data_IF_687346316326
#
_entry.id   IF_687346316326
#
_cell.length_a   1.000
_cell.length_b   1.000
_cell.length_c   1.000
_cell.angle_alpha   90.00
_cell.angle_beta   90.00
_cell.angle_gamma   90.00
#
_symmetry.space_group_name_H-M   'P 1'
#
loop_
_entity.id
_entity.type
_entity.pdbx_description
1 polymer ?
#
# COMPACT_ATOMS: atom_id res chain seq x y z
N UNK A 1 -12.31 -9.69 8.47
CA UNK A 1 -11.68 -9.41 7.00
C UNK A 1 -12.99 -9.03 6.37
N UNK A 2 -12.96 -7.92 5.43
CA UNK A 2 -13.98 -7.56 4.91
C UNK A 2 -13.89 -7.48 3.26
N UNK A 3 -14.20 -8.44 2.31
CA UNK A 3 -14.54 -8.26 1.13
C UNK A 3 -14.57 -7.46 -0.08
N UNK A 4 -13.31 -6.65 -0.21
CA UNK A 4 -13.45 -5.44 -1.29
C UNK A 4 -13.20 -6.20 -2.63
N UNK A 5 -13.55 -5.62 -3.35
CA UNK A 5 -13.38 -5.44 -5.12
C UNK A 5 -12.77 -4.69 -5.72
N UNK A 6 -12.63 -4.99 -6.87
CA UNK A 6 -11.63 -3.97 -8.13
C UNK A 6 -12.55 -2.76 -8.50
N UNK A 7 -14.45 -2.80 -8.33
CA UNK A 7 -15.42 -2.17 -8.52
C UNK A 7 -15.22 -0.46 -7.24
N UNK A 8 -14.64 -1.09 -6.07
CA UNK A 8 -14.62 -0.28 -5.34
C UNK A 8 -12.95 0.25 -4.95
N UNK A 9 -12.01 0.28 -6.31
CA UNK A 9 -10.93 -0.07 -5.78
C UNK A 9 -9.71 -0.58 -4.74
N UNK A 10 -10.46 -1.95 -4.72
CA UNK A 10 -10.47 -2.45 -3.31
C UNK A 10 -9.93 -1.85 -2.07
N UNK A 11 -11.30 -1.07 -2.13
CA UNK A 11 -11.59 -0.40 -0.50
C UNK A 11 -13.29 -0.21 -0.01
N UNK A 12 -13.09 -0.51 0.95
CA UNK A 12 -14.60 -0.44 1.53
C UNK A 12 -15.15 0.55 1.41
N UNK A 13 -16.85 0.35 1.72
CA UNK A 13 -17.53 1.11 1.45
C UNK A 13 -18.49 1.16 2.99
N UNK A 14 -19.71 2.29 3.54
CA UNK A 14 -20.61 2.22 3.86
C UNK A 14 -21.15 0.92 3.89
N UNK A 15 -21.78 0.55 2.49
CA UNK A 15 -22.80 -0.31 1.99
C UNK A 15 -22.05 -2.22 2.46
N UNK A 16 -20.74 -2.09 2.31
CA UNK A 16 -19.77 -3.50 2.43
C UNK A 16 -19.89 -3.44 4.52
N UNK A 17 -19.72 -2.19 4.53
CA UNK A 17 -19.41 -2.27 6.43
C UNK A 17 -21.05 -2.96 6.87
N UNK A 18 -21.95 -2.47 6.61
CA UNK A 18 -23.76 -2.59 6.76
C UNK A 18 -23.84 -4.36 6.91
N UNK A 19 -22.88 -5.19 6.42
CA UNK A 19 -23.27 -6.48 6.21
C UNK A 19 -22.82 -6.91 8.00
N UNK A 20 -21.94 -6.26 8.68
CA UNK A 20 -21.11 -6.74 9.65
C UNK A 20 -21.48 -6.02 11.26
N UNK A 21 -21.54 -6.91 11.93
CA UNK A 21 -21.49 -5.97 13.31
C UNK A 21 -19.65 -6.16 14.13
N UNK A 22 -19.42 -4.74 14.09
CA UNK A 22 -17.88 -4.52 14.01
C UNK A 22 -17.87 -2.98 15.00
N UNK A 23 -16.84 -3.47 16.00
CA UNK A 23 -16.71 -1.90 16.82
C UNK A 23 -15.20 -1.51 16.59
N UNK A 24 -14.83 -2.12 15.01
CA UNK A 24 -13.62 -1.08 14.87
C UNK A 24 -13.33 -1.46 13.44
N UNK A 25 -12.73 -0.65 12.85
CA UNK A 25 -12.15 -0.33 11.06
C UNK A 25 -10.84 -0.02 10.74
N UNK A 26 -10.38 -0.91 10.39
CA UNK A 26 -8.47 -0.55 9.82
C UNK A 26 -8.81 -0.78 8.16
N UNK A 27 -8.69 0.83 8.00
CA UNK A 27 -8.44 1.07 6.30
C UNK A 27 -6.90 1.61 6.14
N UNK A 28 -6.34 1.36 5.05
CA UNK A 28 -5.32 1.63 4.42
C UNK A 28 -5.24 2.37 3.58
N UNK A 29 -5.07 3.93 3.15
CA UNK A 29 -4.87 4.55 2.14
C UNK A 29 -3.53 5.21 1.67
N UNK A 30 -2.76 5.40 0.84
CA UNK A 30 -2.82 4.28 -0.02
C UNK A 30 -2.44 2.87 0.21
N UNK A 31 -3.24 1.98 -0.54
CA UNK A 31 -2.99 0.40 0.73
C UNK A 31 -1.89 -0.50 -0.13
N UNK A 32 -1.29 -1.17 0.78
CA UNK A 32 -0.89 -2.08 0.28
C UNK A 32 -1.65 -3.66 0.50
N UNK A 33 -1.72 -4.33 -0.41
CA UNK A 33 -0.66 -4.60 -1.91
C UNK A 33 -1.25 -3.92 -3.04
N UNK A 34 -2.25 -3.28 -2.84
CA UNK A 34 -3.04 -2.66 -4.04
C UNK A 34 -2.51 -1.01 -4.65
N UNK A 35 -1.79 -0.43 -4.01
CA UNK A 35 -1.61 0.50 -4.34
C UNK A 35 -2.70 1.81 -4.48
N UNK A 36 -4.00 1.45 -4.26
CA UNK A 36 -5.64 2.02 -4.38
C UNK A 36 -5.70 3.17 -3.36
N UNK A 37 -6.00 4.04 -3.79
CA UNK A 37 -6.45 5.12 -2.30
C UNK A 37 -7.90 5.63 -2.58
N UNK A 38 -8.71 5.59 -1.86
CA UNK A 38 -9.96 6.21 -1.30
C UNK A 38 -10.01 7.82 -1.82
N UNK A 39 -11.16 7.88 -2.52
CA UNK A 39 -11.26 9.35 -2.68
C UNK A 39 -12.03 10.14 -1.79
N UNK A 40 -11.62 11.68 -2.26
CA UNK A 40 -12.31 12.13 -0.32
C UNK A 40 -13.63 11.94 -0.64
N UNK A 41 -14.65 11.98 -1.28
CA UNK A 41 -15.97 12.12 -0.36
C UNK A 41 -16.35 10.55 -0.07
N UNK A 42 -15.94 9.57 -0.79
CA UNK A 42 -16.23 7.93 -0.14
C UNK A 42 -15.27 8.06 1.10
N UNK A 43 -13.91 8.27 1.72
CA UNK A 43 -13.27 8.71 2.94
C UNK A 43 -14.30 9.35 3.60
N UNK A 44 -14.84 10.72 3.65
CA UNK A 44 -15.94 11.08 4.13
C UNK A 44 -16.82 10.29 4.59
N UNK A 45 -17.62 9.93 3.67
CA UNK A 45 -18.75 8.83 3.76
C UNK A 45 -18.01 7.27 5.03
N UNK A 46 -17.24 7.14 5.09
CA UNK A 46 -16.77 5.93 5.54
C UNK A 46 -16.19 6.34 7.11
N UNK A 47 -15.67 7.97 7.58
CA UNK A 47 -15.68 8.82 8.46
C UNK A 47 -17.02 8.57 9.29
N UNK A 48 -17.98 9.53 8.56
CA UNK A 48 -19.31 9.60 8.96
C UNK A 48 -20.42 8.52 9.33
N UNK A 49 -19.90 7.30 8.79
CA UNK A 49 -20.80 6.15 8.86
C UNK A 49 -20.12 5.43 10.35
N UNK A 50 -18.65 5.45 10.25
CA UNK A 50 -18.17 5.52 11.83
C UNK A 50 -18.00 5.86 12.62
N UNK A 51 -18.53 7.24 12.95
CA UNK A 51 -18.86 7.92 13.81
C UNK A 51 -20.64 7.84 14.17
N UNK A 52 -21.10 8.04 13.30
CA UNK A 52 -22.65 7.44 13.91
C UNK A 52 -23.08 6.15 14.16
N UNK A 53 -21.97 5.03 13.95
CA UNK A 53 -21.77 3.78 14.69
C UNK A 53 -21.21 3.59 16.06
N UNK A 54 -20.55 4.35 16.39
CA UNK A 54 -19.40 4.43 17.39
C UNK A 54 -18.03 3.33 17.11
N UNK A 55 -18.15 3.03 15.60
CA UNK A 55 -17.18 2.24 15.54
C UNK A 55 -15.57 3.01 15.27
N UNK A 56 -14.70 2.52 15.86
CA UNK A 56 -13.25 2.84 16.27
C UNK A 56 -12.77 2.87 14.64
N UNK A 57 -12.41 4.24 14.19
CA UNK A 57 -11.60 4.34 12.48
C UNK A 57 -10.21 4.26 12.94
N UNK A 58 -9.25 3.45 12.80
CA UNK A 58 -8.06 3.51 12.34
C UNK A 58 -7.28 3.21 11.41
N UNK A 59 -7.08 4.72 10.33
CA UNK A 59 -6.17 5.13 8.95
C UNK A 59 -4.85 4.65 9.03
N UNK A 60 -4.50 3.87 8.02
CA UNK A 60 -3.01 3.39 8.00
C UNK A 60 -2.48 4.29 6.58
N UNK A 61 -2.22 5.20 7.08
CA UNK A 61 -1.76 6.28 5.96
C UNK A 61 0.00 6.67 6.26
N UNK A 62 0.46 5.44 5.99
CA UNK A 62 2.21 5.33 6.00
C UNK A 62 2.46 5.81 4.44
N UNK A 63 2.02 5.56 3.66
CA UNK A 63 2.45 5.90 2.22
C UNK A 63 1.74 7.21 1.37
N UNK A 64 1.27 8.32 2.93
CA UNK A 64 0.87 9.61 2.53
C UNK A 64 2.63 10.40 2.24
N UNK A 65 2.58 11.16 1.13
CA UNK A 65 3.57 11.72 0.52
C UNK A 65 4.15 10.62 -0.69
N UNK A 66 3.35 9.55 -0.90
CA UNK A 66 3.69 8.82 -2.15
C UNK A 66 2.53 8.88 -3.00
N UNK A 67 2.01 9.31 -3.74
CA UNK A 67 1.14 8.96 -4.87
C UNK A 67 1.16 10.04 -5.79
N UNK A 68 0.66 9.74 -6.77
CA UNK A 68 0.98 10.08 -8.47
C UNK A 68 -0.12 11.32 -9.12
N UNK A 69 -1.20 10.94 -9.09
CA UNK A 69 -2.05 12.12 -9.78
C UNK A 69 -3.17 12.21 -9.07
N UNK A 70 -3.37 12.19 -7.76
CA UNK A 70 -3.94 12.38 -6.94
C UNK A 70 -3.77 13.14 -6.03
N UNK A 71 -4.59 13.89 -5.08
CA UNK A 71 -4.31 14.40 -3.55
C UNK A 71 -4.82 13.26 -2.80
N UNK A 72 -4.04 13.43 -1.74
CA UNK A 72 -4.29 11.69 -0.53
C UNK A 72 -5.40 12.97 0.37
N UNK A 73 -6.51 12.34 0.73
CA UNK A 73 -6.79 12.82 2.25
C UNK A 73 -6.67 11.96 3.30
N UNK A 74 -6.34 13.00 4.28
CA UNK A 74 -6.42 12.33 5.43
C UNK A 74 -7.70 12.16 6.88
N UNK A 75 -7.76 11.12 7.19
CA UNK A 75 -9.10 11.08 8.47
C UNK A 75 -9.34 12.50 8.87
N UNK A 76 -8.26 13.00 9.35
CA UNK A 76 -8.31 14.28 10.53
C UNK A 76 -8.80 15.24 9.62
N UNK A 77 -9.28 15.38 8.41
CA UNK A 77 -9.98 16.18 7.80
C UNK A 77 -11.41 16.85 8.21
N UNK A 78 -12.14 15.32 8.25
CA UNK A 78 -13.50 15.28 8.51
C UNK A 78 -13.70 14.84 10.23
N UNK A 79 -12.99 14.05 10.91
CA UNK A 79 -12.53 13.90 12.64
C UNK A 79 -11.53 13.95 13.10
N UNK A 80 -11.22 14.35 14.51
CA UNK A 80 -10.66 14.11 15.33
C UNK A 80 -10.79 12.61 16.52
N UNK A 81 -12.02 12.16 15.98
CA UNK A 81 -12.36 10.90 16.92
C UNK A 81 -11.40 10.10 16.31
N UNK A 82 -10.49 9.65 15.92
CA UNK A 82 -9.93 8.35 14.74
C UNK A 82 -8.73 8.05 15.59
N UNK A 83 -7.58 6.72 15.13
CA UNK A 83 -6.71 6.75 14.71
C UNK A 83 -5.36 6.70 13.37
N UNK A 84 -4.88 7.54 13.63
CA UNK A 84 -3.71 7.78 12.12
C UNK A 84 -2.78 7.15 12.74
N UNK A 85 -2.04 6.15 11.99
CA UNK A 85 -0.80 5.39 11.76
C UNK A 85 0.03 6.61 10.74
N UNK A 86 1.19 6.32 10.82
CA UNK A 86 1.94 6.92 9.85
C UNK A 86 4.00 6.96 10.34
N UNK A 87 4.26 7.02 9.63
CA UNK A 87 6.17 6.61 9.37
C UNK A 87 6.89 6.90 8.46
N UNK A 88 8.08 7.29 9.25
CA UNK A 88 9.37 7.75 8.20
C UNK A 88 9.72 6.64 7.37
N UNK A 89 9.68 5.30 7.33
CA UNK A 89 9.74 4.54 6.51
C UNK A 89 9.63 4.48 5.10
N UNK A 90 8.40 5.07 4.55
CA UNK A 90 8.21 5.13 3.60
C UNK A 90 8.40 6.53 2.63
N UNK A 91 7.98 7.40 2.66
CA UNK A 91 8.31 8.64 1.80
C UNK A 91 9.40 9.24 2.45
N UNK A 92 9.88 9.29 3.76
CA UNK A 92 11.02 9.75 3.67
C UNK A 92 12.23 8.72 4.16
N UNK A 93 11.72 7.90 3.22
CA UNK A 93 13.08 6.77 3.28
C UNK A 93 13.89 6.45 4.34
N UNK A 94 13.10 5.94 5.67
CA UNK A 94 13.71 5.85 6.91
C UNK A 94 13.44 4.49 7.19
N UNK A 95 13.68 3.60 6.28
CA UNK A 95 12.77 2.37 7.22
C UNK A 95 13.56 1.33 7.82
N UNK A 96 15.28 1.30 7.59
CA UNK A 96 16.01 1.35 8.89
C UNK A 96 16.00 1.66 10.11
N UNK A 97 15.89 3.11 10.34
CA UNK A 97 15.22 3.67 11.22
C UNK A 97 14.01 3.89 12.11
N UNK A 98 13.30 2.64 12.20
CA UNK A 98 12.41 1.94 13.35
C UNK A 98 12.06 3.26 13.70
N UNK A 99 11.19 4.28 13.09
CA UNK A 99 10.18 5.28 13.66
C UNK A 99 9.34 5.40 13.14
N UNK A 100 8.42 6.25 13.36
CA UNK A 100 6.62 6.70 13.19
C UNK A 100 5.96 7.53 13.85
N UNK A 101 4.79 7.45 13.94
CA UNK A 101 4.12 8.43 14.86
C UNK A 101 2.11 8.26 14.89
N UNK A 102 1.70 8.25 15.86
CA UNK A 102 0.60 7.88 15.71
C UNK A 102 -0.33 8.83 16.38
N UNK A 103 -1.77 9.65 15.78
CA UNK A 103 -1.98 10.40 15.88
C UNK A 103 -3.74 9.72 16.76
N UNK A 104 -3.99 10.43 17.86
CA UNK A 104 -4.87 9.80 18.34
C UNK A 104 -5.45 10.45 19.18
N UNK A 105 -7.27 10.25 20.05
CA UNK A 105 -8.69 11.48 20.28
C UNK A 105 -7.48 11.83 21.47
N UNK A 106 -7.62 13.03 21.92
CA UNK A 106 -6.96 13.72 23.07
C UNK A 106 -7.17 12.61 24.45
N UNK A 107 -8.04 12.34 24.71
CA UNK A 107 -8.35 11.30 25.66
C UNK A 107 -7.74 10.04 26.21
N UNK A 108 -6.83 9.96 24.51
CA UNK A 108 -6.52 8.51 24.59
C UNK A 108 -5.00 8.30 24.61
N UNK A 109 -4.31 9.76 24.85
CA UNK A 109 -2.92 10.33 25.03
C UNK A 109 -2.13 9.44 26.10
N UNK A 110 -2.73 9.62 26.91
CA UNK A 110 -1.93 9.00 28.19
C UNK A 110 -2.16 7.22 28.30
N UNK A 111 -3.26 6.75 27.78
CA UNK A 111 -3.59 5.17 27.37
C UNK A 111 -2.56 5.05 26.60
N UNK A 112 -2.27 5.54 25.68
CA UNK A 112 -1.19 5.25 24.38
C UNK A 112 0.20 4.88 24.54
N UNK A 113 0.47 6.25 25.34
CA UNK A 113 1.98 6.34 26.31
C UNK A 113 2.08 5.36 27.18
N UNK A 114 1.36 4.84 28.01
CA UNK A 114 1.55 3.63 28.99
C UNK A 114 1.53 2.49 28.69
N UNK A 115 0.58 2.41 27.16
CA UNK A 115 1.05 1.13 25.95
C UNK A 115 2.65 0.92 25.69
N UNK A 116 2.45 2.07 25.16
CA UNK A 116 3.99 2.61 24.38
C UNK A 116 5.15 2.11 25.56
N UNK A 117 5.47 2.62 26.92
CA UNK A 117 6.33 2.66 27.73
C UNK A 117 6.88 1.61 28.47
N UNK A 118 5.20 1.10 28.18
CA UNK A 118 5.53 -0.66 28.52
C UNK A 118 6.17 -2.08 27.89
N UNK A 119 5.59 -1.11 26.52
CA UNK A 119 6.22 -2.28 25.21
C UNK A 119 7.47 -2.32 24.92
N UNK A 120 8.17 -0.94 24.73
CA UNK A 120 9.45 -0.90 24.11
C UNK A 120 9.89 0.77 24.44
N UNK A 121 9.79 1.54 25.33
CA UNK A 121 10.19 2.23 26.30
C UNK A 121 9.79 3.61 25.53
N UNK A 122 10.92 3.89 24.37
CA UNK A 122 11.08 4.27 23.68
C UNK A 122 11.30 4.24 22.22
N UNK A 123 11.30 5.28 21.12
CA UNK A 123 11.86 5.18 19.74
C UNK A 123 13.38 5.90 20.56
N UNK A 124 14.09 4.64 19.43
CA UNK A 124 15.57 5.15 19.32
C UNK A 124 16.01 6.87 19.27
N UNK A 125 16.71 7.50 20.35
CA UNK A 125 16.72 9.32 20.31
C UNK A 125 17.90 8.96 18.86
N UNK A 126 18.30 8.59 18.54
CA UNK A 126 19.36 8.83 16.86
C UNK A 126 18.28 8.97 16.31
N UNK A 127 17.37 8.03 16.18
CA UNK A 127 16.52 7.43 14.93
C UNK A 127 15.17 9.40 14.94
N UNK A 128 15.10 9.58 16.05
CA UNK A 128 14.20 10.92 16.64
C UNK A 128 14.96 11.85 16.02
N UNK A 129 15.99 12.51 16.51
CA UNK A 129 16.84 13.43 15.71
C UNK A 129 16.79 13.42 14.39
N UNK A 130 17.66 12.46 13.57
CA UNK A 130 17.40 12.31 12.49
C UNK A 130 16.05 12.35 11.46
N UNK A 131 14.78 12.15 12.22
CA UNK A 131 13.72 12.50 11.45
C UNK A 131 12.75 13.69 11.37
N UNK A 132 13.66 14.82 12.11
CA UNK A 132 13.45 15.95 12.17
C UNK A 132 14.06 16.72 11.15
N UNK A 133 15.64 16.08 11.02
CA UNK A 133 15.48 16.72 9.87
C UNK A 133 15.66 16.48 8.63
N UNK A 134 14.73 14.62 8.35
CA UNK A 134 14.50 14.41 7.24
C UNK A 134 13.06 14.89 6.70
N UNK A 135 12.33 15.96 7.23
CA UNK A 135 11.64 17.20 6.54
C UNK A 135 12.43 18.24 6.20
N UNK A 136 13.68 18.18 6.41
CA UNK A 136 14.36 19.34 5.76
C UNK A 136 14.84 18.57 3.91
N UNK A 137 15.09 17.33 3.87
CA UNK A 137 15.17 16.60 2.98
C UNK A 137 14.52 16.35 1.59
N UNK A 138 13.19 17.81 1.43
CA UNK A 138 12.25 17.79 0.53
C UNK A 138 12.66 17.66 -0.81
N UNK A 139 13.96 17.89 -1.41
CA UNK A 139 14.38 17.83 -2.55
C UNK A 139 14.84 16.67 -2.97
N UNK A 140 15.36 15.55 -2.05
CA UNK A 140 15.71 14.56 -2.13
C UNK A 140 14.67 13.29 -2.27
N UNK A 141 13.13 13.62 -1.42
CA UNK A 141 12.37 13.07 -1.14
C UNK A 141 11.66 12.82 -2.83
N UNK A 142 11.57 14.30 -3.05
CA UNK A 142 10.92 14.25 -4.82
C UNK A 142 11.41 13.79 -5.82
N UNK A 143 13.05 13.56 -5.98
CA UNK A 143 13.52 13.12 -6.97
C UNK A 143 13.17 11.74 -6.32
N UNK A 144 13.18 11.10 -5.03
CA UNK A 144 12.59 9.24 -5.07
C UNK A 144 11.01 9.21 -5.68
N UNK A 145 10.26 10.42 -5.37
CA UNK A 145 8.93 9.90 -5.91
C UNK A 145 8.75 9.73 -7.61
N UNK A 146 9.80 11.05 -8.22
CA UNK A 146 10.01 11.50 -9.61
C UNK A 146 10.19 9.95 -10.16
N UNK A 147 11.19 8.98 -9.43
CA UNK A 147 11.54 7.74 -9.97
C UNK A 147 10.96 6.90 -9.65
N UNK A 148 10.04 7.29 -8.81
CA UNK A 148 8.71 5.99 -8.47
C UNK A 148 7.81 6.10 -9.85
N UNK A 149 7.51 7.61 -9.83
CA UNK A 149 6.29 7.86 -11.05
C UNK A 149 7.05 7.30 -12.57
N UNK A 150 8.21 7.16 -12.57
CA UNK A 150 8.45 6.66 -14.16
C UNK A 150 8.43 5.42 -13.78
N UNK A 151 8.82 4.87 -12.90
CA UNK A 151 8.86 3.28 -12.94
C UNK A 151 7.92 2.66 -13.14
N UNK A 152 6.46 3.30 -12.36
CA UNK A 152 5.32 2.97 -12.47
C UNK A 152 4.67 3.25 -13.83
N UNK A 153 4.78 4.05 -14.58
CA UNK A 153 4.34 4.28 -15.79
C UNK A 153 5.56 3.36 -16.91
N UNK A 154 6.44 2.98 -16.76
CA UNK A 154 7.23 1.67 -17.57
C UNK A 154 6.64 0.37 -17.56
N UNK A 155 6.47 0.25 -15.93
CA UNK A 155 5.71 -1.07 -15.65
C UNK A 155 4.10 -1.05 -16.67
N UNK A 156 3.06 0.01 -16.44
CA UNK A 156 1.73 -0.13 -16.81
C UNK A 156 1.70 -0.06 -18.40
N UNK A 157 2.88 0.63 -19.03
CA UNK A 157 2.97 0.53 -20.36
C UNK A 157 3.56 -0.80 -20.80
N UNK A 158 4.51 -1.70 -20.17
CA UNK A 158 5.14 -2.77 -20.71
C UNK A 158 4.24 -4.02 -20.16
N UNK A 159 3.96 -3.90 -19.07
CA UNK A 159 2.59 -5.04 -18.79
C UNK A 159 1.46 -5.68 -19.41
N UNK A 160 1.14 -5.16 -19.82
CA UNK A 160 -0.17 -5.36 -20.72
C UNK A 160 0.24 -5.81 -21.85
N UNK A 161 1.52 -5.47 -22.57
CA UNK A 161 1.79 -6.59 -23.76
C UNK A 161 2.61 -7.76 -23.57
N UNK A 162 2.57 -8.29 -22.46
CA UNK A 162 2.39 -9.65 -21.94
C UNK A 162 1.64 -10.36 -21.11
N UNK A 163 0.25 -9.72 -21.25
CA UNK A 163 -1.09 -10.19 -20.66
C UNK A 163 -1.27 -9.77 -19.44
N UNK A 164 -0.61 -8.83 -18.62
CA UNK A 164 -1.28 -8.73 -17.18
C UNK A 164 -2.35 -7.75 -17.84
N UNK A 165 -3.28 -7.62 -18.32
CA UNK A 165 -4.28 -6.98 -18.23
C UNK A 165 -5.05 -6.03 -16.93
N UNK A 166 -5.49 -6.65 -16.21
CA UNK A 166 -6.07 -6.09 -14.94
C UNK A 166 -4.63 -6.14 -13.49
N UNK A 167 -4.58 -4.50 -13.60
CA UNK A 167 -3.76 -4.22 -12.59
C UNK A 167 -4.94 -3.54 -11.85
N UNK A 168 -4.66 -3.40 -10.43
CA UNK A 168 -5.65 -2.57 -9.63
C UNK A 168 -4.68 -0.98 -10.08
N UNK A 169 -5.59 0.37 -9.83
CA UNK A 169 -5.20 1.62 -9.80
C UNK A 169 -4.11 1.77 -9.00
N UNK A 170 -3.21 1.68 -9.29
CA UNK A 170 -1.75 2.23 -8.75
C UNK A 170 -1.98 3.62 -8.16
N UNK A 171 -2.46 4.26 -7.72
CA UNK A 171 -2.64 5.39 -6.97
C UNK A 171 -1.67 6.13 -6.21
N UNK A 172 -1.34 5.65 -5.69
CA UNK A 172 -0.11 5.64 -4.56
C UNK A 172 0.55 4.23 -4.21
N UNK A 173 1.67 4.60 -2.85
CA UNK A 173 2.45 3.49 -2.76
C UNK A 173 3.53 3.12 -3.96
N UNK A 174 4.22 2.02 -3.95
CA UNK A 174 4.86 2.01 -4.96
C UNK A 174 4.99 0.14 -5.90
N UNK A 175 3.28 0.10 -5.18
CA UNK A 175 3.11 -1.85 -6.05
C UNK A 175 2.08 -1.76 -7.18
N UNK A 176 2.44 -2.65 -8.03
CA UNK A 176 1.16 -2.96 -8.75
C UNK A 176 0.58 -4.14 -8.39
N UNK A 177 -1.27 -4.08 -7.97
CA UNK A 177 -1.89 -5.91 -7.68
C UNK A 177 -2.13 -5.73 -9.08
N UNK A 178 -1.71 -7.00 -9.45
CA UNK A 178 -2.16 -7.66 -10.79
C UNK A 178 -2.71 -9.09 -10.42
N UNK A 179 -3.46 -9.22 -11.55
CA UNK A 179 -4.32 -10.76 -11.89
C UNK A 179 -3.87 -11.40 -12.32
N UNK A 180 -3.47 -12.86 -12.12
CA UNK A 180 -3.23 -13.44 -12.75
C UNK A 180 -3.77 -15.04 -13.20
N UNK A 181 -4.96 -14.36 -13.49
CA UNK A 181 -5.97 -16.35 -13.22
C UNK A 181 -5.95 -16.55 -14.69
N UNK A 182 -5.52 -15.76 -15.58
CA UNK A 182 -5.49 -15.83 -17.07
C UNK A 182 -4.18 -16.67 -17.16
N UNK A 183 -3.10 -16.96 -16.22
CA UNK A 183 -1.57 -17.22 -16.44
C UNK A 183 -1.50 -18.69 -15.36
N UNK A 184 -2.59 -18.57 -14.42
CA UNK A 184 -2.34 -19.42 -13.11
C UNK A 184 -3.76 -19.00 -12.30
N UNK A 185 -3.82 -20.54 -11.51
CA UNK A 185 -4.83 -20.11 -10.13
C UNK A 185 -3.86 -20.35 -8.82
N UNK A 186 -2.69 -20.67 -9.09
CA UNK A 186 -1.37 -20.94 -7.30
C UNK A 186 -0.56 -19.71 -7.82
N UNK A 187 -0.94 -18.47 -7.02
CA UNK A 187 0.15 -17.27 -7.52
C UNK A 187 1.23 -18.11 -6.17
N UNK A 188 1.63 -18.42 -5.21
CA UNK A 188 2.51 -19.07 -4.90
C UNK A 188 3.82 -19.61 -6.25
N UNK A 189 3.31 -20.89 -7.00
CA UNK A 189 4.03 -21.34 -8.23
C UNK A 189 4.31 -20.33 -8.96
N UNK A 190 3.34 -19.41 -9.35
CA UNK A 190 3.74 -18.52 -10.28
C UNK A 190 4.79 -18.02 -9.63
N UNK A 191 5.09 -16.97 -8.27
CA UNK A 191 5.73 -16.32 -8.05
C UNK A 191 7.27 -16.63 -8.01
N UNK A 192 7.45 -18.12 -7.21
CA UNK A 192 8.55 -19.45 -7.28
C UNK A 192 9.00 -19.54 -8.65
N UNK A 193 8.08 -19.99 -9.78
CA UNK A 193 8.90 -19.95 -10.87
C UNK A 193 9.70 -18.67 -11.39
N UNK A 194 8.83 -17.79 -11.43
CA UNK A 194 9.10 -16.50 -12.01
C UNK A 194 10.46 -15.75 -11.33
N UNK A 195 10.89 -16.33 -9.89
CA UNK A 195 12.19 -16.00 -9.22
C UNK A 195 12.99 -17.52 -9.80
N UNK A 196 12.63 -18.01 -9.71
CA UNK A 196 13.58 -19.60 -9.93
C UNK A 196 13.96 -19.29 -11.60
N UNK A 197 13.53 -18.90 -12.44
CA UNK A 197 13.46 -19.03 -13.99
C UNK A 197 13.61 -17.48 -14.35
N UNK A 198 12.82 -16.40 -13.70
CA UNK A 198 13.01 -15.12 -15.25
C UNK A 198 13.57 -14.42 -14.08
N UNK A 199 14.16 -15.26 -12.91
CA UNK A 199 14.97 -14.23 -11.75
C UNK A 199 14.35 -12.84 -11.27
N UNK A 200 13.11 -12.78 -11.64
CA UNK A 200 12.33 -11.28 -10.88
C UNK A 200 11.23 -11.91 -9.77
N UNK A 201 11.64 -11.45 -8.49
CA UNK A 201 10.81 -11.61 -7.47
C UNK A 201 9.89 -10.82 -7.40
N UNK A 202 8.57 -11.49 -6.77
CA UNK A 202 7.06 -10.62 -6.73
C UNK A 202 6.54 -11.53 -5.87
N UNK A 203 5.77 -10.91 -4.75
CA UNK A 203 4.73 -11.23 -3.88
C UNK A 203 3.42 -12.07 -4.14
N UNK A 204 3.36 -13.51 -3.88
CA UNK A 204 1.81 -14.04 -4.11
C UNK A 204 0.97 -13.45 -3.26
N UNK A 205 -0.18 -12.86 -3.82
CA UNK A 205 -1.59 -12.13 -3.10
C UNK A 205 -2.03 -13.12 -2.26
N UNK A 206 -1.94 -14.33 -2.26
CA UNK A 206 -2.36 -15.01 -0.88
C UNK A 206 -1.48 -14.77 0.74
N UNK A 207 -1.08 -14.17 0.20
CA UNK A 207 -0.02 -13.29 1.46
C UNK A 207 -0.11 -12.23 2.18
N UNK A 208 -1.55 -11.39 1.61
CA UNK A 208 -2.54 -10.50 1.53
C UNK A 208 -4.12 -10.47 1.52
N UNK A 209 -4.05 -11.76 1.44
CA UNK A 209 -6.17 -11.98 0.50
C UNK A 209 -5.85 -13.44 0.55
N UNK A 210 -6.71 -13.88 1.47
CA UNK A 210 -6.85 -15.53 2.07
C UNK A 210 -7.76 -16.16 0.87
N UNK A 211 -8.30 -15.04 0.71
CA UNK A 211 -9.47 -15.48 -0.21
C UNK A 211 -9.90 -15.43 -1.97
N UNK A 212 -8.91 -14.44 -2.32
CA UNK A 212 -8.86 -14.11 -3.98
C UNK A 212 -7.35 -14.24 -4.02
N UNK A 213 -6.69 -14.22 -3.38
CA UNK A 213 -5.16 -14.09 -3.36
C UNK A 213 -4.50 -15.05 -4.65
N UNK A 214 -4.98 -16.36 -4.58
CA UNK A 214 -4.53 -17.24 -5.51
C UNK A 214 -4.56 -16.92 -6.87
N UNK A 215 -5.04 -16.03 -7.74
CA UNK A 215 -4.51 -15.56 -8.21
C UNK A 215 -4.50 -13.63 -8.45
N UNK A 216 -3.25 -13.79 -7.65
CA UNK A 216 -2.73 -12.24 -7.87
C UNK A 216 -1.83 -12.39 -7.69
N UNK A 217 -0.72 -11.49 -7.96
CA UNK A 217 0.62 -10.89 -7.22
C UNK A 217 0.86 -9.61 -7.00
N UNK A 218 1.43 -8.82 -5.90
CA UNK A 218 2.41 -7.59 -5.72
C UNK A 218 3.79 -7.64 -6.54
N UNK A 219 3.67 -6.87 -7.28
CA UNK A 219 5.39 -6.24 -7.90
C UNK A 219 5.23 -5.13 -7.25
N UNK A 220 6.67 -4.75 -6.84
CA UNK A 220 7.23 -3.24 -6.33
C UNK A 220 8.12 -2.39 -6.95
N UNK A 221 7.92 -1.76 -7.54
CA UNK A 221 8.59 -0.70 -7.68
C UNK A 221 9.75 0.25 -7.35
N UNK A 222 10.03 -0.13 -5.82
CA UNK A 222 10.69 1.24 -5.72
C UNK A 222 12.23 0.43 -5.83
N UNK A 223 12.82 0.54 -6.97
CA UNK A 223 14.39 0.37 -7.23
C UNK A 223 14.76 1.63 -8.09
N UNK A 224 16.05 1.32 -8.62
CA UNK A 224 16.25 2.44 -9.97
C UNK A 224 15.61 1.92 -11.25
N UNK A 225 15.48 2.79 -11.99
CA UNK A 225 14.39 2.80 -13.20
C UNK A 225 15.37 1.18 -14.04
N UNK A 226 16.61 1.81 -14.18
CA UNK A 226 17.80 0.72 -15.45
C UNK A 226 17.22 -1.05 -14.59
N UNK A 227 17.32 -1.15 -12.99
CA UNK A 227 16.96 -2.44 -12.56
C UNK A 227 15.29 -2.76 -12.83
N UNK A 228 14.45 -2.00 -13.07
CA UNK A 228 12.85 -1.92 -13.60
C UNK A 228 12.83 -2.54 -15.04
N UNK A 229 13.60 -1.67 -15.51
CA UNK A 229 13.73 -2.12 -16.84
C UNK A 229 14.05 -3.49 -17.42
N UNK A 230 15.42 -3.65 -16.91
CA UNK A 230 15.58 -5.11 -16.96
C UNK A 230 14.64 -5.87 -15.99
N UNK A 231 14.00 -5.91 -15.04
CA UNK A 231 13.08 -6.18 -14.35
C UNK A 231 11.53 -7.29 -15.06
N UNK A 232 11.70 -5.94 -16.31
CA UNK A 232 10.38 -5.78 -17.67
C UNK A 232 11.00 -6.62 -18.29
N UNK A 233 11.75 -7.17 -19.19
CA UNK A 233 12.60 -7.66 -20.08
C UNK A 233 12.56 -9.20 -19.35
N UNK A 234 13.00 -9.33 -18.28
CA UNK A 234 13.16 -10.73 -17.60
C UNK A 234 11.40 -11.49 -17.68
N UNK A 235 10.65 -10.60 -17.19
CA UNK A 235 9.28 -10.95 -17.37
C UNK A 235 9.01 -11.51 -18.87
N UNK A 236 9.05 -10.33 -19.44
CA UNK A 236 8.71 -10.73 -21.08
C UNK A 236 8.80 -11.90 -21.59
N UNK A 237 10.85 -12.50 -21.32
CA UNK A 237 11.41 -13.55 -21.55
C UNK A 237 10.53 -14.79 -21.09
N UNK A 238 10.43 -14.84 -19.51
CA UNK A 238 10.24 -15.32 -19.15
C UNK A 238 8.21 -15.95 -19.56
N UNK A 239 7.81 -14.90 -20.16
CA UNK A 239 6.28 -14.88 -20.24
C UNK A 239 5.80 -15.85 -21.77
N UNK A 240 7.47 -15.18 -22.64
CA UNK A 240 7.31 -16.00 -23.86
C UNK A 240 7.69 -17.50 -23.92
N UNK A 241 9.23 -17.65 -22.68
CA UNK A 241 9.07 -19.17 -22.96
C UNK A 241 7.99 -20.23 -22.14
N UNK A 242 7.28 -19.79 -21.21
CA UNK A 242 6.45 -20.35 -20.56
C UNK A 242 5.17 -20.08 -21.98
N UNK A 243 5.09 -19.72 -22.69
CA UNK A 243 3.82 -20.16 -23.77
C UNK A 243 2.66 -19.05 -23.10
N UNK A 244 2.42 -18.29 -21.95
CA UNK A 244 1.74 -17.66 -21.71
C UNK A 244 1.28 -16.54 -22.92
N UNK A 245 2.34 -16.19 -23.95
CA UNK A 245 1.90 -15.05 -24.59
C UNK A 245 2.23 -16.27 -26.05
N UNK A 246 0.79 -15.72 -26.58
CA UNK A 246 0.47 -16.77 -28.20
C UNK A 246 1.56 -16.13 -29.82
#
# INVERSE_FOLDING_TARGET
LINTTEKNKFQPTPTDLSRYNINGLLIASPGNPTGSMIDREPLEALVNYCADRKISLISDEIYHGIQYDMQPSTVLEFSDNCYIINSFSKYFSMTGWRIGWIVVPKEHVRIVERIQQNMFICASHASQILAIGAFEGKVELEKNLMTYKENREHLLNALPEFGFNNIAPPDGAFYLYIDISEFSSDSYDFVKKMLDIGGVAMTPGIDFDPINGNSKIRLSYARSTPEILNGIERIKIFMKEKKYLQ
#
